data_IF_121654884296
#
_entry.id   IF_121654884296
#
_cell.length_a   1.000
_cell.length_b   1.000
_cell.length_c   1.000
_cell.angle_alpha   90.00
_cell.angle_beta   90.00
_cell.angle_gamma   90.00
#
_symmetry.space_group_name_H-M   'P 1'
#
loop_
_entity.id
_entity.type
_entity.pdbx_description
1 polymer ?
#
# COMPACT_ATOMS: atom_id res chain seq x y z
N UNK A 1 -10.62 1.03 -28.78
CA UNK A 1 -11.29 1.88 -27.86
C UNK A 1 -10.33 2.54 -26.83
N UNK A 2 -10.22 3.55 -26.57
CA UNK A 2 -9.17 4.15 -25.39
C UNK A 2 -9.39 3.53 -24.32
N UNK A 3 -8.70 2.99 -23.92
CA UNK A 3 -8.79 2.15 -22.14
C UNK A 3 -8.34 3.19 -21.73
N UNK A 4 -9.69 3.77 -20.49
CA UNK A 4 -9.18 4.92 -19.56
C UNK A 4 -9.39 3.92 -18.11
N UNK A 5 -8.51 5.12 -16.74
CA UNK A 5 -8.49 4.36 -15.73
C UNK A 5 -9.88 4.12 -15.26
N UNK A 6 -10.62 4.97 -15.15
CA UNK A 6 -11.84 4.74 -14.40
C UNK A 6 -12.79 3.34 -15.10
N UNK A 7 -13.12 2.81 -16.30
CA UNK A 7 -13.07 2.25 -16.68
C UNK A 7 -12.33 0.61 -16.44
N UNK A 8 -11.38 0.82 -16.55
CA UNK A 8 -10.41 -0.52 -15.57
C UNK A 8 -10.83 -0.22 -14.33
N UNK A 9 -10.97 0.80 -13.60
CA UNK A 9 -10.83 0.67 -12.13
C UNK A 9 -12.10 -0.28 -11.58
N UNK A 10 -12.93 0.29 -12.56
CA UNK A 10 -14.62 -0.31 -12.09
C UNK A 10 -14.02 -1.63 -12.39
N UNK A 11 -14.03 -2.44 -13.46
CA UNK A 11 -13.18 -3.59 -13.83
C UNK A 11 -12.82 -4.35 -12.75
N UNK A 12 -11.70 -3.74 -11.83
CA UNK A 12 -10.80 -4.61 -11.43
C UNK A 12 -11.36 -4.49 -9.71
N UNK A 13 -12.48 -3.63 -9.56
CA UNK A 13 -12.80 -3.54 -7.83
C UNK A 13 -13.95 -4.28 -8.38
N UNK A 14 -15.22 -4.82 -9.30
CA UNK A 14 -15.59 -5.94 -9.64
C UNK A 14 -15.21 -7.41 -9.98
N UNK A 15 -13.96 -7.32 -10.75
CA UNK A 15 -12.95 -8.91 -10.39
C UNK A 15 -12.86 -8.92 -8.89
N UNK A 16 -12.18 -8.16 -8.42
CA UNK A 16 -11.58 -8.32 -6.86
C UNK A 16 -12.90 -8.79 -5.79
N UNK A 17 -14.39 -8.15 -5.74
CA UNK A 17 -14.68 -8.78 -5.32
C UNK A 17 -15.87 -10.03 -6.04
N UNK A 18 -15.64 -10.26 -7.23
CA UNK A 18 -15.95 -11.99 -7.34
C UNK A 18 -14.53 -12.55 -6.67
N UNK A 19 -13.77 -12.61 -7.13
CA UNK A 19 -12.02 -13.45 -6.90
C UNK A 19 -12.17 -13.38 -5.58
N UNK A 20 -12.35 -12.55 -4.76
CA UNK A 20 -11.49 -12.03 -3.43
C UNK A 20 -11.88 -14.11 -2.50
N UNK A 21 -10.57 -14.30 -2.00
CA UNK A 21 -11.03 -15.51 -0.67
C UNK A 21 -10.12 -15.45 -0.28
N UNK A 22 -10.05 -15.50 1.16
CA UNK A 22 -9.16 -16.09 2.32
C UNK A 22 -7.92 -16.76 2.04
N UNK A 23 -7.89 -17.90 1.16
CA UNK A 23 -7.53 -19.12 0.80
C UNK A 23 -5.92 -18.28 -0.29
N UNK A 24 -5.96 -17.41 -0.05
CA UNK A 24 -4.65 -16.74 -0.87
C UNK A 24 -3.62 -16.66 0.49
N UNK A 25 -2.22 -17.00 0.02
CA UNK A 25 -1.47 -16.94 0.67
C UNK A 25 -0.03 -15.92 0.40
N UNK A 26 -0.02 -15.14 0.94
CA UNK A 26 1.29 -13.93 0.76
C UNK A 26 2.41 -14.72 1.63
N UNK A 27 3.65 -15.15 1.00
CA UNK A 27 4.90 -15.16 1.41
C UNK A 27 5.40 -13.69 1.89
N UNK A 28 5.20 -13.19 3.02
CA UNK A 28 6.06 -11.76 3.45
C UNK A 28 7.51 -12.05 3.49
N UNK A 29 8.06 -13.07 3.31
CA UNK A 29 9.42 -13.52 3.59
C UNK A 29 10.59 -12.66 2.19
N UNK A 30 9.75 -12.57 1.35
CA UNK A 30 9.79 -11.62 0.22
C UNK A 30 10.00 -10.20 0.36
N UNK A 31 9.72 -9.67 1.47
CA UNK A 31 9.29 -8.21 1.85
C UNK A 31 10.23 -8.11 3.18
N UNK A 32 10.80 -9.02 3.94
CA UNK A 32 11.53 -9.12 5.12
C UNK A 32 13.31 -9.22 4.15
N UNK A 33 13.32 -10.50 3.34
CA UNK A 33 14.41 -10.08 2.32
C UNK A 33 14.74 -8.80 1.50
N UNK A 34 13.65 -8.10 1.12
CA UNK A 34 13.63 -6.81 0.51
C UNK A 34 14.06 -5.98 1.22
N UNK A 35 13.86 -5.70 2.74
CA UNK A 35 14.12 -5.02 3.50
C UNK A 35 16.05 -5.39 3.85
N UNK A 36 16.18 -6.36 4.39
CA UNK A 36 17.66 -6.58 4.24
C UNK A 36 18.68 -6.24 3.14
N UNK A 37 17.91 -6.52 2.04
CA UNK A 37 18.82 -6.21 1.11
C UNK A 37 19.20 -4.37 1.10
N UNK A 38 17.75 -3.67 1.15
CA UNK A 38 17.87 -2.18 1.15
C UNK A 38 18.18 -1.48 2.21
N UNK A 39 18.04 -1.96 3.37
CA UNK A 39 18.54 -1.24 4.63
C UNK A 39 19.44 -2.19 5.45
N UNK A 40 20.22 -2.68 4.85
CA UNK A 40 21.51 -3.45 5.60
C UNK A 40 22.19 -2.49 7.27
N UNK A 41 22.25 -1.10 7.07
CA UNK A 41 22.61 -0.58 8.42
C UNK A 41 21.84 -0.18 9.32
N UNK A 42 20.72 -0.03 9.18
CA UNK A 42 19.62 0.15 9.78
C UNK A 42 18.23 -0.28 10.03
N UNK A 43 17.35 -0.66 10.54
CA UNK A 43 15.91 -0.90 10.83
C UNK A 43 14.98 0.14 10.29
N UNK A 44 14.57 -0.08 9.32
CA UNK A 44 13.43 0.57 8.46
C UNK A 44 12.19 1.04 9.44
N UNK A 45 11.70 2.10 9.19
CA UNK A 45 10.10 2.44 9.35
C UNK A 45 9.26 1.73 8.20
N UNK A 46 7.77 0.91 8.82
CA UNK A 46 7.38 0.54 8.04
C UNK A 46 5.86 0.92 7.75
N UNK A 47 5.54 1.74 6.62
CA UNK A 47 3.90 2.17 6.75
C UNK A 47 2.80 1.41 5.82
N UNK A 48 2.24 0.84 6.30
CA UNK A 48 1.02 -0.37 5.94
C UNK A 48 -0.12 0.64 5.56
N UNK A 49 -1.39 -0.18 5.73
CA UNK A 49 -2.86 0.37 4.87
C UNK A 49 -3.83 -0.66 6.18
N UNK A 50 -4.74 -0.04 6.55
CA UNK A 50 -5.89 -0.68 7.29
C UNK A 50 -6.85 -1.25 5.58
N UNK A 51 -6.68 -2.88 5.46
CA UNK A 51 -7.57 -3.27 4.39
C UNK A 51 -9.13 -3.00 4.71
N UNK A 52 -9.44 -2.68 2.92
CA UNK A 52 -10.65 -2.38 2.91
C UNK A 52 -10.99 -2.79 1.49
N UNK A 53 -12.51 -2.93 0.96
CA UNK A 53 -12.96 -3.35 -0.56
C UNK A 53 -12.55 -4.74 -0.54
N UNK A 54 -12.25 -5.68 0.06
CA UNK A 54 -11.69 -7.07 -0.31
C UNK A 54 -10.09 -6.53 -0.77
N UNK A 55 -9.18 -5.79 -0.55
CA UNK A 55 -7.91 -5.48 -0.30
C UNK A 55 -7.07 -6.82 0.50
N UNK A 56 -5.66 -6.52 -0.57
CA UNK A 56 -4.60 -7.60 0.67
C UNK A 56 -4.55 -7.26 1.96
N UNK A 57 -4.90 -8.64 2.69
CA UNK A 57 -4.77 -8.25 4.69
C UNK A 57 -3.03 -8.20 4.48
N UNK A 58 -2.68 -7.32 5.35
CA UNK A 58 -1.40 -7.48 5.50
C UNK A 58 -1.44 -6.52 7.19
N UNK A 59 -2.29 -7.54 8.09
CA UNK A 59 -2.35 -7.22 9.14
C UNK A 59 -1.26 -8.31 9.75
N UNK A 60 -1.31 -9.38 9.88
CA UNK A 60 -0.25 -10.14 10.22
C UNK A 60 0.94 -9.88 9.97
N UNK A 61 1.37 -9.29 8.26
CA UNK A 61 2.68 -8.60 8.27
C UNK A 61 2.84 -7.87 9.26
N UNK A 62 1.96 -6.72 9.17
CA UNK A 62 2.38 -5.41 10.88
C UNK A 62 2.78 -6.04 11.86
N UNK A 63 1.94 -7.10 12.34
CA UNK A 63 2.08 -7.91 13.77
C UNK A 63 3.59 -8.24 13.64
N UNK A 64 3.85 -8.97 12.65
CA UNK A 64 5.03 -9.72 12.88
C UNK A 64 6.27 -8.77 12.49
N UNK A 65 6.07 -7.49 11.70
CA UNK A 65 7.22 -6.53 11.79
C UNK A 65 7.25 -5.84 12.47
N UNK A 66 5.98 -5.66 14.09
CA UNK A 66 5.97 -5.26 15.31
C UNK A 66 7.27 -6.41 16.21
N UNK A 67 6.81 -7.50 16.26
CA UNK A 67 6.97 -8.62 16.59
C UNK A 67 8.78 -8.33 16.67
N UNK A 68 9.43 -7.92 15.53
CA UNK A 68 10.67 -8.02 15.42
C UNK A 68 11.67 -6.22 15.64
N UNK A 69 10.40 -5.81 16.08
CA UNK A 69 10.72 -4.27 16.64
C UNK A 69 10.83 -3.32 15.47
N UNK A 70 10.17 -3.45 14.45
CA UNK A 70 10.08 -2.60 13.34
C UNK A 70 8.73 -1.51 13.86
N UNK A 71 9.29 -0.49 13.59
CA UNK A 71 8.56 1.02 13.67
C UNK A 71 7.61 0.72 13.18
N UNK A 72 6.36 0.48 13.29
CA UNK A 72 5.27 0.65 11.77
C UNK A 72 3.74 1.37 12.28
N UNK A 73 3.48 1.96 10.62
CA UNK A 73 2.36 2.69 11.26
C UNK A 73 1.19 2.78 10.30
N UNK A 74 0.47 2.85 9.71
CA UNK A 74 -0.93 3.37 9.56
C UNK A 74 -1.17 5.18 8.80
N UNK A 75 -1.96 4.55 7.61
CA UNK A 75 -2.27 6.17 7.32
C UNK A 75 -3.45 6.63 7.69
N UNK A 76 -3.28 8.13 8.25
CA UNK A 76 -4.42 9.24 8.50
C UNK A 76 -4.40 10.20 7.56
N UNK A 77 -6.36 10.14 7.27
CA UNK A 77 -6.32 10.99 6.05
C UNK A 77 -6.63 12.46 6.55
N UNK A 78 -6.15 13.44 5.70
CA UNK A 78 -6.46 15.01 5.84
C UNK A 78 -6.83 15.80 5.18
N UNK A 79 -7.00 16.67 5.21
CA UNK A 79 -7.81 17.63 3.94
C UNK A 79 -6.70 17.86 2.72
N UNK A 80 -7.15 18.19 1.76
CA UNK A 80 -6.43 18.60 0.30
C UNK A 80 -5.87 17.45 0.04
N UNK A 81 -6.27 15.88 0.87
CA UNK A 81 -6.15 15.00 -0.11
C UNK A 81 -4.71 14.53 0.14
N UNK A 82 -4.10 14.84 1.71
CA UNK A 82 -2.79 14.51 2.07
C UNK A 82 -3.42 13.25 2.85
N UNK A 83 -2.16 12.94 3.03
CA UNK A 83 -2.11 11.46 4.45
C UNK A 83 -0.67 11.52 4.78
N UNK A 84 -1.14 11.83 6.28
CA UNK A 84 0.08 11.49 7.33
C UNK A 84 0.28 10.06 7.82
N UNK A 85 1.41 9.55 7.67
CA UNK A 85 1.65 8.01 8.99
C UNK A 85 2.27 8.42 9.95
N UNK A 86 0.72 7.49 10.60
CA UNK A 86 1.07 7.52 12.30
C UNK A 86 1.62 6.14 13.13
N UNK A 87 1.86 6.46 13.89
CA UNK A 87 3.42 5.19 14.47
C UNK A 87 1.44 4.08 15.18
N UNK A 88 1.76 3.36 14.93
CA UNK A 88 0.94 2.56 15.16
C UNK A 88 0.71 1.22 15.61
N UNK A 89 0.49 0.23 16.96
CA UNK A 89 0.75 -0.76 17.36
C UNK A 89 -0.65 -1.96 17.22
N UNK A 90 -0.31 -3.01 17.03
CA UNK A 90 -1.26 -4.02 16.55
C UNK A 90 -2.11 -4.24 18.29
N UNK A 91 -3.41 -4.37 17.85
CA UNK A 91 -4.53 -3.86 19.11
C UNK A 91 -4.56 -2.77 20.00
N UNK A 92 -4.12 -1.31 19.32
CA UNK A 92 -4.38 -0.09 19.59
C UNK A 92 -5.59 0.14 19.14
N UNK A 93 -6.40 0.98 19.56
CA UNK A 93 -7.57 1.44 19.08
C UNK A 93 -7.72 2.28 17.97
N UNK A 94 -8.71 1.66 16.54
CA UNK A 94 -8.50 2.46 15.74
C UNK A 94 -9.86 3.30 15.58
N UNK A 95 -10.18 4.23 14.42
CA UNK A 95 -11.23 4.78 14.33
C UNK A 95 -11.63 5.40 13.13
N UNK A 96 -12.99 4.84 12.87
CA UNK A 96 -13.72 5.26 11.74
C UNK A 96 -13.55 6.39 10.90
N UNK A 97 -12.87 6.78 9.60
CA UNK A 97 -12.65 7.78 8.93
C UNK A 97 -13.83 8.42 7.98
N UNK A 98 -14.00 9.34 7.82
CA UNK A 98 -15.30 9.82 6.58
C UNK A 98 -15.19 8.63 5.47
N UNK A 99 -14.60 7.99 5.40
CA UNK A 99 -14.46 6.86 4.18
C UNK A 99 -14.89 5.33 4.64
N UNK A 100 -15.01 5.37 5.91
CA UNK A 100 -15.12 4.13 6.47
C UNK A 100 -13.87 3.21 6.52
N UNK A 101 -13.08 3.89 6.77
CA UNK A 101 -11.70 3.36 6.84
C UNK A 101 -11.27 3.41 7.93
N UNK A 102 -10.18 2.12 8.58
CA UNK A 102 -10.26 2.20 10.14
C UNK A 102 -8.98 3.08 9.98
N UNK A 103 -8.44 4.03 11.28
CA UNK A 103 -7.26 4.53 11.27
C UNK A 103 -6.77 4.99 12.53
N UNK A 104 -5.47 4.98 12.67
CA UNK A 104 -4.89 5.38 14.07
C UNK A 104 -5.58 6.84 14.67
N UNK A 105 -5.39 7.22 16.07
CA UNK A 105 -5.56 8.00 16.76
C UNK A 105 -5.00 9.34 15.98
N UNK A 106 -5.47 10.38 15.73
CA UNK A 106 -5.00 11.51 15.13
C UNK A 106 -3.77 12.05 15.53
N UNK A 107 -3.97 12.25 16.97
CA UNK A 107 -2.81 12.84 17.96
C UNK A 107 -1.76 11.32 17.78
N UNK A 108 -1.88 10.35 17.65
CA UNK A 108 -0.68 9.37 17.46
C UNK A 108 0.17 9.93 16.66
N UNK A 109 1.94 10.09 17.32
CA UNK A 109 2.90 10.32 16.53
C UNK A 109 3.12 10.30 15.47
N UNK A 110 3.43 10.92 14.25
CA UNK A 110 3.69 11.46 12.85
C UNK A 110 5.02 10.66 12.56
N UNK A 111 5.29 10.34 11.80
CA UNK A 111 6.51 10.21 10.90
C UNK A 111 7.11 9.70 9.84
N UNK A 112 8.03 9.73 8.93
CA UNK A 112 8.17 9.17 7.66
C UNK A 112 8.49 7.98 7.71
N UNK A 113 7.62 7.53 6.83
CA UNK A 113 8.27 5.47 6.73
C UNK A 113 9.80 5.56 5.86
N UNK A 114 10.33 4.65 5.92
CA UNK A 114 11.30 4.21 4.91
C UNK A 114 11.29 3.01 3.91
N UNK A 115 9.68 2.58 4.85
CA UNK A 115 8.86 1.68 3.44
C UNK A 115 7.46 1.73 3.35
N UNK A 116 6.67 1.69 2.64
CA UNK A 116 5.45 2.01 2.25
C UNK A 116 4.78 0.58 1.15
N UNK A 117 3.90 0.02 2.13
CA UNK A 117 3.36 -1.18 1.40
C UNK A 117 2.05 0.08 1.05
N UNK A 118 1.83 -0.45 -0.68
CA UNK A 118 0.71 0.47 -0.97
C UNK A 118 -0.29 0.08 -1.68
N UNK A 119 -2.38 0.22 -1.26
CA UNK A 119 -3.08 -0.76 -1.76
C UNK A 119 -3.42 -0.28 -2.95
N UNK A 120 -3.90 -1.17 -4.20
CA UNK A 120 -4.01 -1.05 -5.12
C UNK A 120 -5.44 -1.50 -5.60
N UNK A 121 -5.82 -1.37 -6.71
CA UNK A 121 -6.97 -1.74 -7.95
C UNK A 121 -6.58 -2.17 -8.93
N UNK A 122 -5.31 -2.32 -9.22
CA UNK A 122 -5.06 -3.11 -10.85
C UNK A 122 -3.51 -2.26 -10.52
N UNK A 123 -2.50 -3.24 -11.37
CA UNK A 123 -1.47 -2.99 -11.48
C UNK A 123 -0.69 -3.55 -13.09
N UNK A 124 0.16 -3.63 -13.59
CA UNK A 124 1.10 -3.79 -14.69
C UNK A 124 2.37 -4.23 -14.53
N UNK A 125 2.95 -4.75 -15.49
CA UNK A 125 4.53 -5.13 -15.48
C UNK A 125 5.49 -3.76 -15.28
N UNK A 126 5.02 -2.64 -15.97
CA UNK A 126 5.74 -1.73 -15.75
C UNK A 126 5.64 -0.71 -14.32
N UNK A 127 4.98 -1.55 -13.33
CA UNK A 127 4.97 -1.22 -12.05
C UNK A 127 4.42 -0.29 -11.79
N UNK A 128 3.05 0.84 -12.74
CA UNK A 128 2.08 1.29 -12.59
C UNK A 128 0.93 0.53 -11.83
N UNK A 129 0.27 1.50 -11.07
CA UNK A 129 -0.72 1.31 -10.66
C UNK A 129 -2.41 1.83 -10.33
N UNK A 130 -3.04 1.66 -10.67
CA UNK A 130 -4.85 2.18 -10.59
C UNK A 130 -4.76 2.10 -8.95
N UNK A 131 -5.05 3.12 -8.25
CA UNK A 131 -5.66 3.47 -6.78
C UNK A 131 -7.34 3.41 -7.18
N UNK A 132 -8.03 4.17 -5.96
CA UNK A 132 -9.48 4.40 -6.19
C UNK A 132 -9.42 5.90 -6.15
N UNK A 133 -8.78 6.49 -7.21
CA UNK A 133 -8.90 7.73 -8.21
C UNK A 133 -8.93 9.10 -7.22
N UNK A 134 -8.51 9.32 -6.11
CA UNK A 134 -8.53 10.57 -5.12
C UNK A 134 -6.67 11.02 -5.15
N UNK A 135 -6.06 10.03 -5.73
CA UNK A 135 -4.34 10.28 -5.45
C UNK A 135 -3.76 10.82 -4.19
N UNK A 136 -4.12 10.31 -3.33
CA UNK A 136 -3.64 10.04 -2.15
C UNK A 136 -2.04 9.30 -1.66
N UNK A 137 -1.98 8.27 -2.07
CA UNK A 137 -0.84 8.01 -2.07
C UNK A 137 -0.06 8.51 -2.87
N UNK A 138 -0.57 8.53 -5.16
CA UNK A 138 0.54 9.49 -5.62
C UNK A 138 1.17 10.47 -4.85
N UNK A 139 0.30 11.89 -4.16
CA UNK A 139 0.74 12.99 -3.66
C UNK A 139 1.60 12.65 -2.57
N UNK A 140 1.31 11.82 -1.72
CA UNK A 140 2.05 11.10 -0.42
C UNK A 140 3.61 10.86 -0.88
N UNK A 141 3.42 9.72 -1.83
CA UNK A 141 4.81 8.81 -1.83
C UNK A 141 5.67 9.92 -3.15
N UNK A 142 5.28 10.90 -3.61
CA UNK A 142 5.85 12.04 -4.31
C UNK A 142 6.42 12.85 -3.38
N UNK A 143 5.64 13.65 -2.32
CA UNK A 143 6.47 13.99 -0.91
C UNK A 143 7.12 13.16 -0.32
N UNK A 144 7.51 11.97 0.25
CA UNK A 144 8.03 11.90 0.71
C UNK A 144 9.31 11.35 0.07
N UNK A 145 9.11 11.00 -1.19
CA UNK A 145 10.88 10.46 -2.16
C UNK A 145 11.39 11.52 -2.70
N UNK A 146 10.77 12.62 -2.57
CA UNK A 146 11.35 14.22 -2.77
C UNK A 146 12.63 14.79 -1.71
N UNK A 147 12.36 13.87 -0.11
CA UNK A 147 12.74 14.51 0.48
C UNK A 147 14.13 12.90 1.48
N UNK A 148 13.59 11.67 0.77
CA UNK A 148 14.70 11.02 1.27
C UNK A 148 14.42 9.65 0.52
N UNK A 149 15.04 8.30 -0.08
CA UNK A 149 14.79 7.27 -1.03
C UNK A 149 13.55 6.90 0.35
N UNK A 150 12.76 6.27 -0.02
CA UNK A 150 11.80 5.16 -0.15
C UNK A 150 11.59 3.88 -0.73
N UNK A 151 11.48 2.75 -0.01
CA UNK A 151 10.39 1.63 -0.81
C UNK A 151 9.68 1.52 -1.04
N UNK A 152 8.95 1.54 -1.89
CA UNK A 152 7.14 1.27 -2.25
C UNK A 152 7.09 0.13 -2.85
N UNK A 153 6.42 -0.74 -2.10
CA UNK A 153 5.79 -1.86 -2.41
C UNK A 153 3.92 -2.23 -2.67
N UNK A 154 4.06 -2.32 -3.41
CA UNK A 154 2.42 -2.65 -3.88
C UNK A 154 1.86 -3.93 -3.89
N UNK A 155 0.38 -3.85 -2.97
CA UNK A 155 -0.20 -4.98 -2.72
C UNK A 155 -1.32 -5.31 -2.99
N UNK A 156 -0.85 -6.43 -3.67
CA UNK A 156 -1.86 -7.09 -5.36
C UNK A 156 -2.27 -9.08 -4.75
N UNK A 157 -3.28 -9.47 -5.62
CA UNK A 157 -3.96 -10.22 -5.96
C UNK A 157 -3.03 -10.29 -7.75
N UNK A 158 -2.57 -11.82 -7.67
CA UNK A 158 -2.19 -11.87 -9.08
C UNK A 158 -3.20 -11.90 -10.28
N UNK A 159 -4.78 -11.40 -9.94
CA UNK A 159 -5.20 -11.48 -10.83
C UNK A 159 -5.82 -10.08 -11.12
N UNK A 160 -5.24 -9.58 -10.53
CA UNK A 160 -5.38 -7.75 -11.03
C UNK A 160 -4.35 -7.03 -11.32
N UNK A 161 -3.26 -8.01 -12.16
CA UNK A 161 -2.50 -7.68 -13.32
C UNK A 161 -3.28 -7.14 -14.15
N UNK A 162 -3.39 -6.13 -15.02
CA UNK A 162 -3.57 -5.87 -16.49
C UNK A 162 -2.44 -5.45 -16.99
N UNK A 163 -2.94 -5.64 -19.02
CA UNK A 163 -1.76 -5.98 -19.51
C UNK A 163 -1.13 -4.17 -19.40
N UNK A 164 -1.89 -3.18 -19.88
CA UNK A 164 -1.34 -1.81 -19.53
C UNK A 164 -2.16 -1.07 -18.61
N UNK A 165 -1.66 -0.12 -17.87
CA UNK A 165 -2.35 1.30 -17.28
C UNK A 165 -1.87 1.90 -18.24
N UNK A 166 -2.93 3.11 -18.64
CA UNK A 166 -2.65 4.87 -18.90
C UNK A 166 -2.46 5.24 -17.77
N UNK A 167 -0.81 6.01 -17.74
CA UNK A 167 -0.15 6.91 -16.89
C UNK A 167 -0.30 8.44 -17.13
N UNK A 168 -0.60 9.07 -16.63
CA UNK A 168 -0.26 10.73 -16.27
C UNK A 168 1.07 11.19 -15.76
N UNK A 169 1.46 12.14 -15.41
CA UNK A 169 2.41 13.13 -14.76
C UNK A 169 2.44 13.33 -13.46
N UNK A 170 0.93 12.92 -12.74
CA UNK A 170 0.83 12.96 -11.14
C UNK A 170 0.91 11.53 -10.69
N UNK A 171 0.86 10.52 -11.73
CA UNK A 171 1.21 9.01 -11.07
C UNK A 171 2.42 8.69 -10.72
N UNK A 172 2.70 7.97 -9.97
CA UNK A 172 3.88 7.61 -9.12
C UNK A 172 4.13 5.89 -9.24
N UNK A 173 5.18 5.71 -9.95
CA UNK A 173 6.05 4.11 -10.30
C UNK A 173 6.12 3.74 -8.81
N UNK A 174 5.71 2.39 -8.43
CA UNK A 174 6.19 1.73 -7.52
C UNK A 174 7.81 1.35 -7.91
N UNK A 175 8.56 0.78 -6.68
CA UNK A 175 9.49 -0.02 -6.58
C UNK A 175 9.06 -1.68 -7.06
N UNK A 176 8.31 -1.79 -6.56
CA UNK A 176 7.94 -3.75 -6.48
C UNK A 176 6.53 -3.53 -6.54
N UNK A 177 6.25 -4.62 -7.02
CA UNK A 177 4.75 -5.55 -6.70
C UNK A 177 5.04 -6.83 -6.03
N UNK A 178 4.50 -7.15 -4.14
CA UNK A 178 3.90 -8.43 -3.97
C UNK A 178 2.70 -9.28 -4.27
N UNK A 179 2.88 -10.39 -5.29
CA UNK A 179 1.22 -11.16 -5.51
C UNK A 179 1.41 -11.94 -4.52
N UNK A 180 -0.18 -12.48 -4.17
CA UNK A 180 -0.33 -14.27 -4.02
C UNK A 180 0.92 -15.47 -4.88
N UNK A 181 1.44 -15.20 -5.46
CA UNK A 181 2.58 -15.98 -6.64
C UNK A 181 4.05 -15.26 -6.70
N UNK A 182 3.80 -14.04 -6.92
CA UNK A 182 5.30 -13.45 -7.38
C UNK A 182 5.55 -12.11 -6.84
N UNK A 183 6.60 -12.16 -6.54
CA UNK A 183 7.42 -10.74 -6.74
C UNK A 183 7.77 -9.83 -7.78
N UNK A 184 6.92 -8.70 -8.85
CA UNK A 184 7.80 -7.94 -9.63
C UNK A 184 8.46 -6.72 -9.92
#
# INVERSE_FOLDING_TARGET
MQVNKSSLRLKFIKKRRKLYSTNFFFSFDKIFFLIKKNFSKKKPSIAGYYPSNFEVNILDLLSQACKKNFKVGLPVIKKDYKIDFKYWIPNEPLYVNKYGILEPKKQNITFKPDIILVPLVAFDRNLNRIGYGKGYYDRALKQLSSNKKILTIGMAFSFQEATIIPTNQYDYNLDCILTDRNLI
#
